data_IF_522320705237
#
_entry.id   IF_522320705237
#
_cell.length_a   1.000
_cell.length_b   1.000
_cell.length_c   1.000
_cell.angle_alpha   90.00
_cell.angle_beta   90.00
_cell.angle_gamma   90.00
#
_symmetry.space_group_name_H-M   'P 1'
#
loop_
_entity.id
_entity.type
_entity.pdbx_description
1 polymer ?
#
# COMPACT_ATOMS: atom_id res chain seq x y z
N UNK A 1 14.26 2.53 9.08
CA UNK A 1 12.70 2.99 8.76
C UNK A 1 12.68 3.94 7.23
N UNK A 2 11.77 2.79 6.44
CA UNK A 2 11.74 2.92 5.14
C UNK A 2 11.33 4.96 5.29
N UNK A 3 12.23 5.60 4.80
CA UNK A 3 11.87 7.15 4.54
C UNK A 3 11.86 7.24 3.08
N UNK A 4 10.77 6.60 2.56
CA UNK A 4 10.06 6.54 1.14
C UNK A 4 10.75 8.07 -0.11
N UNK A 5 11.15 9.18 0.24
CA UNK A 5 11.87 10.28 -0.34
C UNK A 5 11.29 11.56 0.52
N UNK A 6 11.63 12.46 0.21
CA UNK A 6 11.21 14.21 0.49
C UNK A 6 10.09 14.79 -0.04
N UNK A 7 9.26 13.46 -0.76
CA UNK A 7 8.16 14.41 -1.65
C UNK A 7 7.15 13.23 -1.55
N UNK A 8 6.17 13.51 -1.19
CA UNK A 8 4.74 12.52 -1.35
C UNK A 8 5.21 11.43 -2.66
N UNK A 9 5.31 10.23 -2.25
CA UNK A 9 5.10 9.50 -3.80
C UNK A 9 3.90 8.50 -4.00
N UNK A 10 3.72 8.58 -5.37
CA UNK A 10 2.66 8.20 -5.88
C UNK A 10 2.75 6.85 -6.52
N UNK A 11 2.44 5.76 -6.02
CA UNK A 11 1.77 4.65 -7.06
C UNK A 11 3.44 3.82 -7.18
N UNK A 12 4.21 4.04 -6.17
CA UNK A 12 5.61 3.22 -6.60
C UNK A 12 4.98 1.40 -6.05
N UNK A 13 5.47 0.69 -6.85
CA UNK A 13 5.10 -0.56 -6.62
C UNK A 13 6.48 -1.78 -6.23
N UNK A 14 6.27 -2.00 -5.46
CA UNK A 14 7.45 -2.80 -4.34
C UNK A 14 6.95 -4.30 -4.29
N UNK A 15 8.14 -4.89 -4.21
CA UNK A 15 7.85 -6.49 -4.73
C UNK A 15 8.56 -6.84 -3.44
N UNK A 16 7.66 -7.47 -2.45
CA UNK A 16 8.65 -8.41 -1.58
C UNK A 16 8.55 -9.90 -1.53
N UNK A 17 9.38 -10.57 -1.74
CA UNK A 17 9.51 -12.16 -1.86
C UNK A 17 8.67 -13.01 -0.82
N UNK A 18 8.17 -13.93 -0.63
CA UNK A 18 7.57 -14.48 0.40
C UNK A 18 8.36 -14.90 1.46
N UNK A 19 9.57 -15.25 1.28
CA UNK A 19 10.30 -15.60 2.03
C UNK A 19 10.70 -14.67 2.99
N UNK A 20 10.63 -13.14 2.66
CA UNK A 20 11.31 -12.09 3.18
C UNK A 20 10.30 -10.80 3.95
N UNK A 21 8.92 -11.74 4.17
CA UNK A 21 7.31 -11.26 4.32
C UNK A 21 7.83 -10.14 5.72
N UNK A 22 9.00 -10.62 6.14
CA UNK A 22 9.09 -10.00 7.69
C UNK A 22 9.98 -8.71 7.43
N UNK A 23 10.14 -8.05 5.91
CA UNK A 23 9.91 -6.93 5.96
C UNK A 23 9.18 -5.91 5.93
N UNK A 24 8.04 -6.05 5.82
CA UNK A 24 6.54 -5.85 6.06
C UNK A 24 6.91 -4.91 7.28
N UNK A 25 7.09 -5.66 8.69
CA UNK A 25 7.44 -5.51 10.26
C UNK A 25 8.36 -3.53 9.84
N UNK A 26 9.38 -3.31 8.79
CA UNK A 26 10.03 -1.79 9.29
C UNK A 26 9.08 -0.80 8.30
N UNK A 27 7.93 -1.38 7.95
CA UNK A 27 7.03 0.33 7.71
C UNK A 27 6.66 1.35 8.77
N UNK A 28 7.39 1.04 9.60
CA UNK A 28 6.83 1.79 11.21
C UNK A 28 6.11 3.20 10.39
N UNK A 29 5.09 3.37 11.59
CA UNK A 29 4.50 4.92 10.92
C UNK A 29 3.89 4.66 9.30
N UNK A 30 3.28 3.89 8.70
CA UNK A 30 2.75 3.08 7.34
C UNK A 30 1.76 2.71 8.04
N UNK A 31 0.35 2.90 7.19
CA UNK A 31 -1.07 2.12 7.59
C UNK A 31 -0.71 1.39 6.05
N UNK A 32 -0.89 -0.22 7.17
CA UNK A 32 -1.40 -1.23 5.73
C UNK A 32 -2.60 -1.78 5.75
N UNK A 33 -3.13 -1.40 4.51
CA UNK A 33 -4.12 -2.27 4.14
C UNK A 33 -3.96 -3.06 3.39
N UNK A 34 -4.19 -4.12 4.01
CA UNK A 34 -4.66 -5.90 3.13
C UNK A 34 -5.75 -6.18 2.29
N UNK A 35 -5.35 -6.83 1.24
CA UNK A 35 -6.71 -6.62 0.65
C UNK A 35 -6.95 -8.54 0.38
N UNK A 36 -6.05 -9.36 0.40
CA UNK A 36 -6.26 -10.44 0.26
C UNK A 36 -4.80 -11.33 1.26
N UNK A 37 -5.22 -12.22 1.86
CA UNK A 37 -4.36 -13.59 2.50
C UNK A 37 -4.27 -13.29 4.06
N UNK A 38 -3.48 -14.14 4.43
CA UNK A 38 -3.37 -14.23 6.07
C UNK A 38 -3.27 -12.88 6.87
N UNK A 39 -4.42 -12.23 7.36
CA UNK A 39 -4.29 -11.40 8.65
C UNK A 39 -2.63 -10.89 9.10
N UNK A 40 -2.58 -9.63 9.04
CA UNK A 40 -0.91 -9.23 9.11
C UNK A 40 -1.11 -8.27 10.28
N UNK A 41 -0.72 -8.44 11.70
CA UNK A 41 -0.94 -7.57 12.37
C UNK A 41 -0.58 -6.04 12.57
N UNK A 42 -1.54 -5.74 12.82
CA UNK A 42 -1.89 -3.92 12.91
C UNK A 42 -2.35 -3.80 11.45
N UNK A 43 -2.88 -4.77 10.15
CA UNK A 43 -2.81 -4.13 8.98
C UNK A 43 -4.87 -4.18 9.07
N UNK A 44 -5.04 -3.22 8.24
CA UNK A 44 -6.71 -3.06 7.81
C UNK A 44 -7.00 -3.86 6.77
N UNK A 45 -7.81 -4.95 7.05
CA UNK A 45 -8.26 -6.09 6.22
C UNK A 45 -9.19 -5.41 5.22
N UNK A 46 -9.61 -5.22 4.04
CA UNK A 46 -10.23 -4.60 2.69
C UNK A 46 -10.24 -5.68 1.98
N UNK A 47 -11.43 -5.66 1.44
CA UNK A 47 -11.59 -6.70 0.45
C UNK A 47 -13.21 -6.26 -0.81
N UNK A 48 -13.47 -5.28 -0.32
CA UNK A 48 -14.28 -4.40 -1.46
C UNK A 48 -13.81 -3.20 -1.56
N UNK A 49 -13.80 -2.47 -2.66
CA UNK A 49 -14.35 -1.56 -3.85
C UNK A 49 -14.72 0.10 -2.83
N UNK A 50 -16.05 0.06 -2.25
CA UNK A 50 -16.64 0.46 -1.29
C UNK A 50 -15.73 0.86 -0.05
N UNK A 51 -15.19 -0.39 0.84
CA UNK A 51 -14.74 -0.32 1.71
C UNK A 51 -13.35 0.29 1.93
N UNK A 52 -12.46 -0.09 0.47
CA UNK A 52 -11.46 0.71 0.42
C UNK A 52 -11.65 1.95 0.28
N UNK A 53 -12.78 2.46 -0.40
CA UNK A 53 -12.60 4.03 -0.47
C UNK A 53 -13.52 4.22 0.64
N UNK A 54 -13.83 4.52 1.60
CA UNK A 54 -14.14 4.56 3.17
C UNK A 54 -13.35 4.69 4.01
N UNK A 55 -12.17 3.50 3.94
CA UNK A 55 -10.77 3.57 4.58
C UNK A 55 -10.12 4.78 3.94
N UNK A 56 -9.89 4.97 2.68
CA UNK A 56 -8.84 6.03 2.44
C UNK A 56 -9.62 7.45 2.87
N UNK A 57 -10.58 8.04 2.71
CA UNK A 57 -11.60 9.04 3.36
C UNK A 57 -11.20 9.29 4.62
N UNK A 58 -11.21 8.20 5.93
CA UNK A 58 -10.72 8.42 6.85
C UNK A 58 -9.52 8.33 7.40
N UNK A 59 -8.18 7.98 6.14
CA UNK A 59 -7.18 7.80 6.30
C UNK A 59 -6.55 9.56 6.16
N UNK A 60 -7.34 10.02 5.13
CA UNK A 60 -6.87 12.05 5.24
C UNK A 60 -6.90 12.44 5.90
N UNK A 61 -7.21 12.51 7.12
CA UNK A 61 -6.99 13.31 8.00
C UNK A 61 -5.88 13.15 9.16
N UNK A 62 -5.51 11.64 8.67
CA UNK A 62 -4.43 11.02 9.87
C UNK A 62 -2.89 11.55 9.42
N UNK A 63 -2.66 11.95 8.05
CA UNK A 63 -1.63 12.11 7.59
C UNK A 63 -0.30 11.50 7.44
N UNK A 64 -0.71 10.14 7.68
CA UNK A 64 0.26 9.34 7.48
C UNK A 64 0.20 8.42 5.89
N UNK A 65 1.16 7.50 5.69
CA UNK A 65 1.80 6.92 4.69
C UNK A 65 1.01 5.87 4.20
N UNK A 66 0.32 5.43 3.47
CA UNK A 66 -0.59 4.16 3.19
C UNK A 66 0.09 3.11 2.09
N UNK A 67 0.15 1.80 2.54
CA UNK A 67 0.35 1.08 1.84
C UNK A 67 -0.66 -0.12 1.83
N UNK A 68 -0.92 -0.65 0.08
CA UNK A 68 -1.81 -1.18 -0.13
C UNK A 68 -1.14 -2.57 -0.59
N UNK A 69 -1.58 -3.86 0.19
CA UNK A 69 -0.63 -5.03 0.08
C UNK A 69 -1.68 -5.89 -0.70
N UNK A 70 -1.21 -6.73 -2.03
CA UNK A 70 -1.96 -7.56 -2.66
C UNK A 70 -3.06 -6.91 -3.59
N UNK A 71 -2.75 -5.48 -4.15
CA UNK A 71 -3.66 -5.06 -5.05
C UNK A 71 -4.49 -6.04 -6.10
N UNK A 72 -3.97 -6.96 -6.35
CA UNK A 72 -4.25 -7.95 -7.65
C UNK A 72 -6.00 -8.47 -7.51
N UNK A 73 -6.18 -8.12 -5.94
CA UNK A 73 -7.68 -8.70 -5.90
C UNK A 73 -8.89 -7.30 -5.85
N UNK A 74 -8.12 -6.03 -5.87
CA UNK A 74 -9.20 -4.88 -6.03
C UNK A 74 -9.12 -4.47 -7.36
N UNK A 75 -10.01 -4.01 -7.76
CA UNK A 75 -10.36 -3.13 -9.33
C UNK A 75 -10.67 -1.82 -8.64
N UNK A 76 -9.21 -1.02 -9.03
CA UNK A 76 -9.13 0.47 -8.85
C UNK A 76 -9.90 1.27 -10.03
N UNK A 77 -11.26 1.55 -9.43
CA UNK A 77 -12.07 2.24 -10.05
C UNK A 77 -12.00 3.74 -10.50
N UNK A 78 -12.58 4.79 -10.67
CA UNK A 78 -12.19 5.91 -11.11
C UNK A 78 -12.52 6.74 -9.33
N UNK A 79 -12.97 6.36 -8.71
CA UNK A 79 -13.11 7.07 -7.45
C UNK A 79 -11.95 6.68 -6.69
N UNK A 80 -11.76 5.72 -6.43
CA UNK A 80 -10.77 5.37 -5.58
C UNK A 80 -9.46 6.18 -6.54
N UNK A 81 -9.20 5.92 -7.95
CA UNK A 81 -8.24 6.06 -8.25
C UNK A 81 -8.03 8.22 -7.88
N UNK A 82 -9.27 8.62 -8.08
CA UNK A 82 -9.52 10.30 -7.61
C UNK A 82 -8.63 10.09 -5.94
N UNK A 83 -9.08 9.43 -5.22
CA UNK A 83 -8.85 9.09 -3.93
C UNK A 83 -7.53 9.09 -3.51
N UNK A 84 -6.79 8.17 -4.17
CA UNK A 84 -5.42 8.21 -4.51
C UNK A 84 -4.46 9.51 -4.70
N UNK A 85 -5.39 10.27 -5.83
CA UNK A 85 -4.70 11.13 -6.00
C UNK A 85 -5.06 12.76 -4.88
N UNK A 86 -6.11 12.53 -4.79
CA UNK A 86 -6.07 13.50 -4.08
C UNK A 86 -5.17 14.00 -2.23
N UNK A 87 -4.51 12.23 -1.61
CA UNK A 87 -4.29 11.38 -0.90
C UNK A 87 -2.95 12.04 -1.00
N UNK A 88 -2.42 11.84 -2.06
CA UNK A 88 -0.81 12.35 -2.59
C UNK A 88 -0.99 14.11 -2.41
N UNK A 89 -1.65 14.51 -3.10
CA UNK A 89 -2.07 15.66 -3.25
C UNK A 89 -1.54 16.52 -1.81
N UNK A 90 -2.18 15.99 -0.53
CA UNK A 90 -2.25 16.49 0.55
C UNK A 90 -0.85 15.70 1.62
N UNK A 91 0.19 15.34 0.58
CA UNK A 91 1.38 15.01 1.16
C UNK A 91 1.69 13.45 1.85
N UNK A 92 0.21 12.87 1.43
CA UNK A 92 0.20 11.08 2.16
C UNK A 92 0.89 10.07 0.81
N UNK A 93 2.05 9.49 1.21
CA UNK A 93 2.36 8.59 0.30
C UNK A 93 1.48 7.52 0.11
N UNK A 94 1.56 7.22 -1.30
CA UNK A 94 0.46 5.32 -1.31
C UNK A 94 1.22 4.80 -2.36
N UNK A 95 1.25 3.63 -1.41
CA UNK A 95 2.55 2.64 -2.04
C UNK A 95 1.75 1.48 -2.52
N UNK A 96 1.96 0.51 -3.36
CA UNK A 96 1.84 -0.42 -3.38
C UNK A 96 2.32 -1.97 -3.03
N UNK A 97 2.50 -2.65 -2.66
CA UNK A 97 3.20 -3.70 -2.22
C UNK A 97 2.84 -5.20 -2.59
N UNK A 98 3.64 -6.19 -3.70
CA UNK A 98 3.09 -7.40 -4.02
C UNK A 98 3.70 -8.18 -3.20
N UNK A 99 2.93 -9.86 -2.94
CA UNK A 99 3.63 -10.94 -2.33
C UNK A 99 3.96 -12.00 -2.94
N UNK A 100 5.05 -11.93 -3.41
CA UNK A 100 5.24 -12.84 -4.46
C UNK A 100 7.02 -13.14 -4.72
N UNK A 101 7.50 -14.59 -4.44
CA UNK A 101 8.61 -14.93 -4.67
C UNK A 101 9.07 -14.77 -6.22
N UNK A 102 8.69 -14.77 -6.98
CA UNK A 102 8.62 -14.67 -8.80
C UNK A 102 8.48 -13.26 -9.12
N UNK A 103 9.73 -12.70 -9.48
CA UNK A 103 9.30 -11.28 -10.22
C UNK A 103 8.31 -10.84 -11.16
N UNK A 104 7.51 -9.65 -10.51
CA UNK A 104 6.89 -9.50 -11.78
C UNK A 104 6.94 -8.41 -12.37
N UNK A 105 6.83 -8.33 -13.73
CA UNK A 105 7.08 -7.61 -14.70
C UNK A 105 7.06 -5.90 -14.35
N UNK A 106 6.11 -5.47 -13.72
CA UNK A 106 5.36 -4.54 -14.09
C UNK A 106 5.90 -3.15 -12.49
N UNK A 107 7.07 -4.12 -11.53
CA UNK A 107 7.24 -3.46 -10.25
C UNK A 107 8.22 -2.46 -10.59
N UNK A 108 8.47 -1.50 -9.40
CA UNK A 108 9.45 -0.77 -9.32
C UNK A 108 10.65 -0.98 -8.95
N UNK A 109 10.27 -1.46 -7.65
CA UNK A 109 11.50 -2.22 -6.84
C UNK A 109 11.29 -3.13 -6.48
N UNK A 110 12.27 -4.05 -6.49
CA UNK A 110 12.31 -5.45 -5.28
C UNK A 110 13.07 -5.40 -4.08
N UNK A 111 12.43 -5.61 -2.94
CA UNK A 111 12.97 -5.20 -1.83
C UNK A 111 13.76 -6.51 -1.21
N UNK A 112 15.28 -6.31 -0.29
CA UNK A 112 15.93 -6.95 -0.44
C UNK A 112 15.93 -6.48 1.42
N UNK A 113 16.80 -7.98 1.39
CA UNK A 113 16.89 -8.06 3.70
C UNK A 113 17.76 -7.00 4.01
#
# INVERSE_FOLDING_TARGET
>A
MIRLGERATFGKIYQIRYKDRMLLKRLCGVILIQTYGMKIEGSITCTSEGDLLEILKSLALKGKDIAILSPSTLIVNREIYKMFRLLNAVGISLFLFILQDDPVWYMDEVMQP
#
